data_IF_000428666548
#
_entry.id   IF_000428666548
#
_cell.length_a   1.000
_cell.length_b   1.000
_cell.length_c   1.000
_cell.angle_alpha   90.00
_cell.angle_beta   90.00
_cell.angle_gamma   90.00
#
_symmetry.space_group_name_H-M   'P 1'
#
loop_
_entity.id
_entity.type
_entity.pdbx_description
1 polymer ?
#
# COMPACT_ATOMS: atom_id res chain seq x y z
N UNK A 1 5.39 23.52 17.22
CA UNK A 1 6.10 23.77 16.15
C UNK A 1 7.23 25.03 16.57
N UNK A 2 8.18 24.78 15.34
CA UNK A 2 9.30 25.89 15.78
C UNK A 2 9.68 26.34 14.02
N UNK A 3 10.16 27.12 13.89
CA UNK A 3 11.25 27.68 12.69
C UNK A 3 12.48 27.12 12.42
N UNK A 4 13.15 27.02 11.38
CA UNK A 4 14.71 26.27 10.66
C UNK A 4 15.50 27.28 11.48
N UNK A 5 16.58 27.01 11.78
CA UNK A 5 17.99 27.83 12.72
C UNK A 5 18.05 28.61 11.49
N UNK A 6 18.38 27.53 10.35
CA UNK A 6 19.22 28.27 9.11
C UNK A 6 18.09 28.56 7.79
N UNK A 7 16.43 28.13 8.35
CA UNK A 7 15.81 28.69 7.29
C UNK A 7 14.82 29.38 8.13
N UNK A 8 14.67 30.45 8.52
CA UNK A 8 13.32 31.07 9.47
C UNK A 8 11.93 30.94 8.57
N UNK A 9 12.28 31.38 7.42
CA UNK A 9 11.11 30.75 6.09
C UNK A 9 10.21 29.46 6.44
N UNK A 10 11.05 28.22 6.64
CA UNK A 10 10.36 27.09 6.95
C UNK A 10 9.73 27.24 8.67
N UNK A 11 8.49 26.61 8.51
CA UNK A 11 8.14 26.07 9.89
C UNK A 11 8.76 24.30 9.31
N UNK A 12 8.85 23.68 10.99
CA UNK A 12 9.66 22.20 11.24
C UNK A 12 9.09 21.61 12.53
N UNK A 13 8.75 20.55 12.55
CA UNK A 13 8.50 19.70 14.24
C UNK A 13 9.96 18.99 14.57
N UNK A 14 11.08 19.11 13.61
CA UNK A 14 12.50 18.52 14.33
C UNK A 14 12.76 19.41 15.02
N UNK A 15 13.19 18.80 16.36
CA UNK A 15 13.85 19.47 17.33
C UNK A 15 15.09 18.80 17.40
N UNK A 16 16.53 19.17 17.56
CA UNK A 16 17.65 18.85 18.26
C UNK A 16 17.36 18.93 19.89
N UNK A 17 17.00 17.74 20.45
CA UNK A 17 16.79 17.91 22.02
C UNK A 17 18.11 18.28 23.00
N UNK A 18 19.08 18.25 22.33
CA UNK A 18 20.88 18.33 23.04
C UNK A 18 20.96 19.62 23.13
N UNK A 19 20.59 20.66 22.20
CA UNK A 19 20.89 21.97 21.58
C UNK A 19 19.13 22.97 21.65
N UNK A 20 18.78 21.99 21.50
CA UNK A 20 17.04 23.13 21.77
C UNK A 20 16.71 23.54 20.33
N UNK A 21 17.87 23.47 19.36
CA UNK A 21 17.67 24.05 18.19
C UNK A 21 16.69 23.40 17.06
N UNK A 22 15.78 23.64 16.16
CA UNK A 22 14.61 23.54 15.16
C UNK A 22 15.22 23.49 13.80
N UNK A 23 15.31 22.49 12.87
CA UNK A 23 15.58 22.31 12.16
C UNK A 23 14.46 21.56 10.30
N UNK A 24 14.87 21.96 9.74
CA UNK A 24 13.91 22.10 8.16
C UNK A 24 14.63 20.42 7.72
N UNK A 25 13.92 19.93 7.06
CA UNK A 25 14.27 18.61 6.24
C UNK A 25 15.80 18.27 5.17
N UNK A 26 15.96 19.63 4.98
CA UNK A 26 17.20 20.20 4.40
C UNK A 26 18.48 20.27 5.37
N UNK A 27 18.08 20.96 6.01
CA UNK A 27 19.19 21.08 7.40
C UNK A 27 19.16 19.86 8.67
N UNK A 28 18.31 18.85 8.39
CA UNK A 28 18.25 17.51 9.15
C UNK A 28 19.92 17.17 9.57
N UNK A 29 20.91 17.32 10.13
CA UNK A 29 22.00 16.77 10.37
C UNK A 29 22.25 17.08 11.50
N UNK A 30 22.72 15.85 12.33
CA UNK A 30 23.07 15.63 13.72
C UNK A 30 24.78 16.87 13.83
N UNK A 31 24.13 17.85 14.76
CA UNK A 31 25.64 19.10 14.60
C UNK A 31 27.22 17.80 15.19
N UNK A 32 26.69 17.61 16.00
CA UNK A 32 27.61 16.80 16.88
C UNK A 32 27.31 15.31 17.36
N UNK A 33 27.43 14.77 15.68
CA UNK A 33 27.75 13.54 15.11
C UNK A 33 28.82 12.16 16.33
N UNK A 34 29.85 13.26 16.48
CA UNK A 34 30.65 12.51 17.48
C UNK A 34 31.39 12.35 18.75
N UNK A 35 29.84 13.16 19.56
CA UNK A 35 30.11 13.54 20.74
C UNK A 35 29.16 12.46 21.25
N UNK A 36 29.06 12.29 22.62
CA UNK A 36 27.76 11.77 23.62
C UNK A 36 26.84 12.67 23.17
N UNK A 37 25.55 12.00 22.41
CA UNK A 37 24.45 12.00 23.32
C UNK A 37 23.38 11.26 23.44
N UNK A 38 22.85 12.01 25.02
CA UNK A 38 21.75 10.93 25.69
C UNK A 38 20.62 11.03 25.14
N UNK A 39 20.34 11.47 24.10
CA UNK A 39 18.99 11.58 23.56
C UNK A 39 19.02 11.19 21.74
N UNK A 40 20.15 10.43 21.83
CA UNK A 40 20.38 9.50 20.59
C UNK A 40 20.09 8.47 20.38
N UNK A 41 19.14 7.34 20.86
CA UNK A 41 18.32 6.20 20.76
C UNK A 41 16.65 6.75 20.04
N UNK A 42 16.37 7.98 20.32
CA UNK A 42 15.43 8.71 20.71
C UNK A 42 15.06 9.72 19.14
N UNK A 43 16.44 9.97 18.90
CA UNK A 43 16.48 10.95 17.82
C UNK A 43 15.95 11.13 16.54
N UNK A 44 15.04 11.28 15.83
CA UNK A 44 14.73 11.66 14.69
C UNK A 44 15.80 12.24 13.31
N UNK A 45 16.47 13.19 13.49
CA UNK A 45 17.42 13.60 13.22
C UNK A 45 18.36 12.87 12.77
N UNK A 46 19.19 12.00 14.26
CA UNK A 46 20.46 11.27 14.36
C UNK A 46 20.10 10.19 12.49
N UNK A 47 18.68 9.43 13.11
CA UNK A 47 18.19 7.97 12.59
C UNK A 47 18.18 8.44 10.67
N UNK A 48 17.58 10.02 10.56
CA UNK A 48 17.08 10.27 8.93
C UNK A 48 18.49 10.40 8.48
N UNK A 49 19.56 11.15 9.18
CA UNK A 49 20.77 11.29 8.79
C UNK A 49 21.40 9.83 8.76
N UNK A 50 21.60 9.30 9.37
CA UNK A 50 22.00 8.13 9.08
C UNK A 50 21.45 7.03 7.93
N UNK A 51 20.63 7.34 7.95
CA UNK A 51 19.75 6.54 6.91
C UNK A 51 20.04 7.11 5.85
N UNK A 52 20.12 8.62 5.06
CA UNK A 52 20.68 9.09 4.16
C UNK A 52 22.06 8.91 3.85
N UNK A 53 23.13 8.99 4.99
CA UNK A 53 24.37 8.80 4.49
C UNK A 53 24.82 6.87 3.93
N UNK A 54 23.99 6.09 4.91
CA UNK A 54 23.10 4.68 4.20
C UNK A 54 23.38 4.36 2.89
N UNK A 55 21.83 4.97 2.53
CA UNK A 55 21.65 4.77 1.16
C UNK A 55 22.97 5.74 0.37
N UNK A 56 23.60 7.10 0.47
CA UNK A 56 24.45 7.45 -0.07
C UNK A 56 25.65 6.43 -0.57
N UNK A 57 26.42 6.04 0.97
CA UNK A 57 27.02 4.55 0.84
C UNK A 57 26.80 3.75 -0.53
N UNK A 58 25.24 3.30 -0.25
CA UNK A 58 24.83 1.86 -1.51
C UNK A 58 24.98 2.78 -2.45
N UNK A 59 23.81 3.76 -2.81
CA UNK A 59 24.04 4.19 -4.29
C UNK A 59 25.50 4.89 -4.37
N UNK A 60 26.40 5.27 -4.00
CA UNK A 60 28.15 5.24 -4.86
C UNK A 60 28.54 4.09 -4.63
N UNK A 61 28.21 2.98 -4.46
CA UNK A 61 28.71 1.75 -4.02
C UNK A 61 28.30 1.02 -5.56
N UNK A 62 26.93 1.81 -5.68
CA UNK A 62 26.21 0.71 -7.16
C UNK A 62 26.69 1.65 -8.19
N UNK A 63 26.91 3.21 -7.87
CA UNK A 63 27.87 3.83 -9.56
C UNK A 63 29.22 3.52 -9.74
N UNK A 64 29.82 2.47 -8.59
CA UNK A 64 31.20 2.78 -8.68
C UNK A 64 31.18 1.38 -8.90
N UNK A 65 30.38 0.40 -9.36
CA UNK A 65 30.32 -0.65 -9.57
C UNK A 65 30.65 -0.85 -11.06
N UNK A 66 31.48 -1.95 -11.53
CA UNK A 66 31.89 -2.27 -12.69
C UNK A 66 30.26 -2.15 -13.61
N UNK A 67 30.09 -1.87 -14.80
CA UNK A 67 29.26 -1.82 -15.65
C UNK A 67 29.52 -3.39 -17.17
N UNK A 68 28.03 -4.11 -17.10
CA UNK A 68 28.10 -4.63 -17.99
C UNK A 68 26.40 -4.96 -18.66
N UNK A 69 27.08 -5.08 -20.08
CA UNK A 69 26.08 -5.25 -21.14
C UNK A 69 25.39 -6.61 -21.12
N UNK A 70 24.15 -6.16 -20.96
CA UNK A 70 23.00 -7.44 -21.78
C UNK A 70 22.34 -7.30 -22.66
N UNK A 71 22.78 -8.32 -23.69
CA UNK A 71 21.61 -8.25 -25.27
C UNK A 71 20.77 -9.15 -24.68
N UNK A 72 19.12 -8.71 -24.72
CA UNK A 72 18.41 -9.84 -24.73
C UNK A 72 17.82 -10.13 -26.56
N UNK A 73 17.70 -11.63 -27.27
CA UNK A 73 17.02 -11.76 -28.09
C UNK A 73 15.64 -12.44 -27.48
N UNK A 74 14.63 -12.07 -28.93
CA UNK A 74 14.66 -12.10 -30.47
C UNK A 74 14.47 -10.11 -30.33
N UNK A 75 14.50 -9.37 -29.62
CA UNK A 75 13.78 -8.20 -30.04
C UNK A 75 15.15 -7.24 -29.61
N UNK A 76 15.88 -8.01 -29.45
CA UNK A 76 17.67 -7.21 -29.92
C UNK A 76 17.83 -6.08 -28.64
N UNK A 77 17.07 -6.35 -27.92
CA UNK A 77 17.19 -5.04 -27.12
C UNK A 77 18.50 -5.05 -25.87
N UNK A 78 19.12 -4.13 -25.82
CA UNK A 78 20.45 -4.01 -25.03
C UNK A 78 20.30 -3.07 -23.61
N UNK A 79 21.03 -3.68 -22.29
CA UNK A 79 21.11 -2.62 -21.28
C UNK A 79 22.04 -2.79 -20.52
N UNK A 80 22.84 -1.41 -20.30
CA UNK A 80 23.97 -1.79 -19.21
C UNK A 80 23.72 -1.74 -17.66
N UNK A 81 23.96 -2.86 -17.07
CA UNK A 81 23.68 -3.23 -15.63
C UNK A 81 25.01 -3.23 -14.79
N UNK A 82 24.70 -3.05 -13.25
CA UNK A 82 26.10 -3.42 -12.43
C UNK A 82 26.45 -4.97 -12.95
N UNK A 83 27.55 -5.54 -12.08
CA UNK A 83 27.95 -6.66 -11.53
C UNK A 83 27.52 -7.08 -10.93
N UNK A 84 26.83 -8.64 -10.99
CA UNK A 84 26.12 -9.16 -10.09
C UNK A 84 24.49 -9.03 -9.99
N UNK A 85 24.17 -8.04 -10.46
CA UNK A 85 22.55 -7.65 -10.80
C UNK A 85 22.27 -9.08 -11.71
N UNK A 86 20.73 -9.45 -11.41
CA UNK A 86 19.66 -10.37 -11.90
C UNK A 86 19.35 -10.19 -13.33
N UNK A 87 19.35 -11.45 -14.10
CA UNK A 87 19.03 -11.16 -15.38
C UNK A 87 17.67 -10.58 -15.48
N UNK A 88 16.78 -11.11 -14.31
CA UNK A 88 15.01 -10.39 -14.24
C UNK A 88 15.31 -8.79 -13.61
N UNK A 89 16.14 -8.54 -13.33
CA UNK A 89 16.33 -6.84 -13.18
C UNK A 89 16.58 -6.21 -14.19
N UNK A 90 17.49 -6.91 -15.15
CA UNK A 90 18.21 -6.39 -16.03
C UNK A 90 17.30 -6.17 -17.21
N UNK A 91 16.39 -7.42 -17.40
CA UNK A 91 15.19 -7.24 -18.31
C UNK A 91 14.27 -6.26 -18.16
N UNK A 92 13.98 -6.11 -16.43
CA UNK A 92 12.96 -4.99 -16.47
C UNK A 92 13.51 -4.18 -16.74
N UNK A 93 14.89 -3.84 -16.39
CA UNK A 93 15.52 -2.42 -17.11
C UNK A 93 15.48 -1.52 -18.43
N UNK A 94 15.60 -3.03 -19.21
CA UNK A 94 15.25 -3.32 -20.56
C UNK A 94 13.95 -2.85 -20.78
N UNK A 95 12.77 -3.01 -20.19
CA UNK A 95 11.63 -2.60 -20.27
C UNK A 95 11.05 -3.77 -21.17
N UNK A 96 11.34 -5.47 -21.04
CA UNK A 96 11.07 -6.37 -20.98
C UNK A 96 10.87 -7.31 -19.92
N UNK A 97 9.23 -7.77 -19.77
CA UNK A 97 8.57 -8.44 -18.76
C UNK A 97 8.80 -9.49 -19.28
N UNK A 98 9.37 -10.14 -18.17
CA UNK A 98 9.15 -11.69 -17.87
C UNK A 98 8.16 -12.42 -17.03
N UNK A 99 7.64 -13.69 -17.01
CA UNK A 99 6.84 -14.10 -16.48
C UNK A 99 7.64 -14.54 -15.16
N UNK A 100 7.53 -13.29 -14.27
CA UNK A 100 8.19 -13.83 -12.49
C UNK A 100 6.83 -13.82 -11.63
N UNK A 101 5.94 -14.77 -11.81
CA UNK A 101 4.75 -14.30 -11.03
C UNK A 101 5.58 -14.74 -9.05
N UNK A 102 6.31 -15.43 -9.25
CA UNK A 102 7.17 -15.56 -7.70
C UNK A 102 7.76 -14.12 -7.07
N UNK A 103 7.85 -13.42 -8.17
CA UNK A 103 8.87 -11.93 -7.57
C UNK A 103 10.57 -12.05 -7.59
N UNK A 104 10.72 -13.07 -8.38
CA UNK A 104 12.30 -13.17 -8.13
C UNK A 104 12.93 -14.44 -6.78
N UNK A 105 11.40 -14.79 -6.22
CA UNK A 105 11.84 -15.92 -5.16
C UNK A 105 12.46 -16.94 -5.67
N UNK A 106 12.59 -17.62 -7.11
CA UNK A 106 13.28 -18.77 -7.57
C UNK A 106 11.88 -20.37 -7.31
N UNK A 107 10.83 -19.59 -7.01
CA UNK A 107 9.66 -20.92 -6.41
C UNK A 107 9.00 -21.26 -7.55
N UNK A 108 8.59 -20.65 -8.76
CA UNK A 108 7.61 -20.75 -10.00
C UNK A 108 8.16 -21.23 -11.03
N UNK A 109 9.57 -21.16 -11.46
CA UNK A 109 10.27 -21.72 -12.55
C UNK A 109 10.11 -21.03 -14.38
N UNK A 110 9.46 -19.98 -14.17
CA UNK A 110 7.90 -19.45 -14.91
C UNK A 110 9.60 -18.41 -15.87
N UNK A 111 10.45 -18.03 -14.92
CA UNK A 111 11.07 -16.95 -15.66
C UNK A 111 12.50 -17.55 -16.64
N UNK A 112 12.10 -18.28 -17.05
CA UNK A 112 12.69 -19.60 -18.19
C UNK A 112 13.83 -18.37 -19.12
N UNK A 113 15.08 -18.41 -19.51
CA UNK A 113 15.96 -17.83 -19.93
C UNK A 113 16.74 -18.71 -20.95
N UNK A 114 17.60 -18.36 -22.27
CA UNK A 114 18.54 -19.52 -22.31
C UNK A 114 19.93 -18.46 -22.45
N UNK A 115 21.21 -19.10 -22.00
CA UNK A 115 22.20 -18.07 -22.09
C UNK A 115 22.88 -18.67 -23.29
N UNK A 116 23.01 -17.53 -24.23
CA UNK A 116 23.98 -17.51 -25.66
C UNK A 116 25.30 -18.14 -25.42
N UNK A 117 25.81 -16.36 -24.59
CA UNK A 117 27.28 -16.07 -24.54
C UNK A 117 27.14 -15.44 -23.00
N UNK A 118 28.27 -15.42 -22.43
CA UNK A 118 28.58 -14.28 -21.44
C UNK A 118 28.94 -15.02 -19.95
N UNK A 119 29.23 -14.51 -18.97
CA UNK A 119 29.58 -15.06 -17.57
C UNK A 119 28.54 -14.52 -17.11
N UNK A 120 27.63 -16.33 -16.92
CA UNK A 120 26.52 -15.99 -15.83
C UNK A 120 26.62 -16.60 -14.68
N UNK A 121 26.49 -16.73 -13.77
CA UNK A 121 26.48 -17.30 -12.19
C UNK A 121 25.03 -17.62 -12.42
N UNK A 122 24.53 -19.02 -12.14
CA UNK A 122 23.30 -19.29 -11.88
C UNK A 122 23.11 -19.94 -10.75
N UNK A 123 22.17 -20.31 -9.63
CA UNK A 123 21.89 -20.98 -8.76
C UNK A 123 21.58 -22.35 -9.02
N UNK A 124 21.80 -23.52 -8.39
CA UNK A 124 21.33 -24.81 -8.65
C UNK A 124 19.64 -24.94 -8.35
N UNK A 125 18.96 -25.39 -9.53
CA UNK A 125 17.63 -25.51 -9.30
C UNK A 125 16.62 -26.50 -9.38
N UNK A 126 16.16 -27.19 -8.77
CA UNK A 126 15.48 -28.47 -9.21
C UNK A 126 14.33 -28.39 -10.05
N UNK A 127 13.76 -27.31 -10.21
CA UNK A 127 13.06 -26.23 -11.35
C UNK A 127 13.00 -26.73 -12.82
N UNK A 128 14.39 -26.85 -12.93
CA UNK A 128 14.78 -27.01 -14.80
C UNK A 128 14.96 -28.58 -14.60
N UNK A 129 14.58 -28.94 -16.07
CA UNK A 129 14.91 -30.86 -16.32
C UNK A 129 16.19 -30.81 -16.37
N UNK A 130 17.17 -32.22 -16.60
CA UNK A 130 18.35 -31.73 -17.20
C UNK A 130 18.35 -32.12 -18.28
N UNK A 131 17.45 -31.88 -19.19
CA UNK A 131 17.39 -31.66 -20.64
C UNK A 131 17.52 -29.94 -21.16
N UNK A 132 16.81 -29.14 -20.46
CA UNK A 132 16.98 -27.59 -20.43
C UNK A 132 18.08 -27.42 -19.55
N UNK A 133 18.84 -28.04 -18.81
CA UNK A 133 19.84 -27.63 -18.36
C UNK A 133 21.01 -28.04 -19.46
N UNK A 134 20.84 -29.05 -20.17
CA UNK A 134 21.85 -29.80 -21.60
C UNK A 134 21.52 -28.30 -22.34
N UNK A 135 20.65 -27.33 -22.39
CA UNK A 135 20.42 -26.27 -23.27
C UNK A 135 20.40 -25.45 -23.11
N UNK A 136 21.72 -25.09 -21.72
CA UNK A 136 21.41 -23.77 -21.14
C UNK A 136 21.10 -22.88 -20.46
N UNK A 137 19.62 -23.60 -20.08
CA UNK A 137 18.51 -22.81 -19.85
C UNK A 137 18.68 -22.70 -18.31
N UNK A 138 18.34 -21.26 -17.61
CA UNK A 138 18.48 -20.56 -16.42
C UNK A 138 17.69 -19.74 -16.03
N UNK A 139 17.04 -19.75 -14.61
CA UNK A 139 15.89 -19.08 -14.19
C UNK A 139 16.53 -17.31 -13.88
N UNK A 140 16.13 -16.55 -14.67
CA UNK A 140 16.45 -14.93 -14.75
C UNK A 140 16.62 -14.52 -12.99
N UNK A 141 15.22 -15.11 -12.49
CA UNK A 141 15.74 -14.56 -11.12
C UNK A 141 17.28 -14.93 -10.03
N UNK A 142 17.68 -15.81 -10.55
CA UNK A 142 18.59 -17.03 -9.71
C UNK A 142 19.77 -16.99 -10.72
N UNK A 143 20.40 -15.80 -11.48
CA UNK A 143 20.84 -16.08 -12.80
C UNK A 143 21.18 -14.38 -12.29
N UNK A 144 22.97 -14.20 -12.09
CA UNK A 144 23.75 -12.35 -11.87
C UNK A 144 24.47 -12.65 -12.99
N UNK A 145 24.54 -11.45 -13.57
CA UNK A 145 25.20 -11.12 -14.79
C UNK A 145 26.80 -10.44 -14.27
N UNK A 146 27.87 -11.05 -14.36
CA UNK A 146 28.98 -10.78 -14.48
C UNK A 146 30.33 -10.73 -15.30
N UNK A 147 29.49 -10.56 -16.40
CA UNK A 147 29.96 -9.66 -17.94
C UNK A 147 29.02 -10.14 -18.58
N UNK A 148 29.57 -9.52 -19.88
CA UNK A 148 29.16 -9.15 -20.73
C UNK A 148 28.19 -10.56 -21.51
N UNK A 149 26.92 -10.48 -21.52
CA UNK A 149 26.33 -11.26 -21.78
C UNK A 149 25.36 -11.23 -23.02
N UNK A 150 24.61 -12.07 -23.71
CA UNK A 150 23.79 -12.44 -24.36
C UNK A 150 22.67 -13.49 -24.07
N UNK A 151 21.42 -13.46 -23.99
CA UNK A 151 20.11 -14.63 -23.64
C UNK A 151 19.26 -13.73 -24.33
N UNK A 152 18.60 -15.29 -24.74
CA UNK A 152 17.20 -15.90 -25.72
C UNK A 152 16.37 -15.49 -24.71
N UNK A 153 15.06 -14.66 -24.79
CA UNK A 153 13.64 -15.33 -24.39
C UNK A 153 12.90 -15.96 -25.16
N UNK A 154 12.58 -17.56 -24.41
CA UNK A 154 11.78 -17.94 -24.81
C UNK A 154 10.26 -17.45 -24.84
N UNK A 155 9.44 -17.65 -25.56
CA UNK A 155 8.27 -17.30 -26.24
C UNK A 155 7.33 -17.20 -24.70
N UNK A 156 7.52 -19.01 -24.26
CA UNK A 156 6.75 -18.90 -22.79
C UNK A 156 6.88 -18.55 -21.79
N UNK A 157 8.10 -17.55 -21.70
CA UNK A 157 8.83 -16.65 -20.65
C UNK A 157 8.61 -15.25 -20.58
N UNK A 158 7.90 -14.70 -22.23
CA UNK A 158 7.61 -13.27 -22.19
C UNK A 158 6.36 -13.43 -21.29
N UNK A 159 6.10 -12.45 -20.39
CA UNK A 159 4.94 -12.09 -19.77
C UNK A 159 4.09 -11.44 -20.95
N UNK A 160 2.74 -11.83 -21.42
CA UNK A 160 2.22 -11.62 -22.13
C UNK A 160 1.40 -10.03 -21.58
N UNK A 161 1.85 -8.70 -22.29
CA UNK A 161 1.29 -7.82 -21.75
C UNK A 161 -0.29 -7.57 -21.31
N UNK A 162 -0.50 -7.88 -20.49
CA UNK A 162 -1.55 -7.99 -20.07
C UNK A 162 -2.38 -6.11 -20.63
N UNK A 163 -3.39 -6.39 -21.76
CA UNK A 163 -3.51 -5.65 -22.15
C UNK A 163 -4.85 -5.28 -21.47
N UNK A 164 -5.07 -4.19 -20.86
CA UNK A 164 -5.65 -3.70 -19.49
C UNK A 164 -6.75 -2.84 -20.66
N UNK A 165 -6.26 -1.98 -21.00
CA UNK A 165 -7.13 -1.32 -22.13
C UNK A 165 -7.90 -2.17 -23.05
N UNK A 166 -9.25 -2.10 -22.53
CA UNK A 166 -10.17 -2.49 -23.45
C UNK A 166 -11.21 -3.49 -23.35
N UNK A 167 -10.78 -4.57 -22.33
CA UNK A 167 -11.33 -5.86 -22.31
C UNK A 167 -12.71 -5.63 -21.25
N UNK A 168 -12.76 -4.51 -20.62
CA UNK A 168 -13.79 -4.29 -19.84
C UNK A 168 -15.43 -3.87 -20.34
N UNK A 169 -14.73 -3.56 -22.01
CA UNK A 169 -16.24 -2.68 -22.47
C UNK A 169 -17.32 -3.55 -22.45
N UNK A 170 -16.89 -4.70 -23.39
CA UNK A 170 -17.73 -5.85 -23.07
C UNK A 170 -18.57 -6.86 -21.98
N UNK A 171 -17.85 -6.50 -21.37
CA UNK A 171 -18.12 -6.58 -19.79
C UNK A 171 -19.12 -5.76 -19.55
N UNK A 172 -18.40 -4.53 -19.44
CA UNK A 172 -19.59 -3.35 -18.79
C UNK A 172 -20.92 -2.94 -19.40
N UNK A 173 -20.51 -3.45 -21.07
CA UNK A 173 -21.97 -2.83 -21.60
C UNK A 173 -22.93 -4.49 -21.59
N UNK A 174 -22.41 -5.68 -21.33
CA UNK A 174 -23.29 -6.76 -20.64
C UNK A 174 -23.64 -6.47 -19.24
N UNK A 175 -23.49 -5.53 -18.47
CA UNK A 175 -24.03 -5.59 -17.03
C UNK A 175 -24.59 -4.49 -16.56
N UNK A 176 -24.49 -3.41 -17.89
CA UNK A 176 -24.87 -2.16 -17.63
C UNK A 176 -26.61 -2.53 -17.59
N UNK A 177 -26.80 -1.89 -16.51
CA UNK A 177 -28.50 -1.78 -16.11
C UNK A 177 -28.91 -3.07 -14.85
N UNK A 178 -28.18 -3.99 -15.11
CA UNK A 178 -28.29 -5.19 -14.30
C UNK A 178 -28.46 -4.94 -12.75
N UNK A 179 -28.02 -3.69 -12.00
CA UNK A 179 -28.30 -3.22 -11.20
C UNK A 179 -29.26 -1.99 -11.35
N UNK A 180 -30.60 -2.70 -10.97
CA UNK A 180 -31.74 -1.43 -11.37
C UNK A 180 -31.66 -0.65 -9.87
N UNK A 181 -31.22 -1.20 -8.95
CA UNK A 181 -30.96 -0.12 -7.66
C UNK A 181 -30.09 -0.29 -6.94
N UNK A 182 -29.31 0.68 -6.67
CA UNK A 182 -28.25 1.05 -5.79
C UNK A 182 -28.83 1.04 -4.29
N UNK A 183 -28.57 -0.28 -3.51
CA UNK A 183 -28.55 -0.34 -2.22
C UNK A 183 -27.64 -0.45 -1.25
N UNK A 184 -26.80 0.69 -0.84
CA UNK A 184 -25.56 0.48 0.00
C UNK A 184 -25.59 -0.10 1.10
N UNK A 185 -24.81 -1.75 1.59
CA UNK A 185 -24.56 -1.85 2.28
C UNK A 185 -24.62 -1.10 3.90
N UNK A 186 -23.98 0.10 4.20
CA UNK A 186 -24.27 1.37 4.75
C UNK A 186 -25.24 2.38 4.68
N UNK A 187 -25.98 2.60 5.37
CA UNK A 187 -27.24 3.02 5.26
C UNK A 187 -27.03 4.59 6.73
N UNK A 188 -26.73 5.71 6.37
CA UNK A 188 -26.60 6.67 7.13
C UNK A 188 -28.12 7.09 7.51
N UNK A 189 -28.73 7.29 8.77
CA UNK A 189 -29.93 7.37 8.96
C UNK A 189 -30.20 8.76 10.24
N UNK A 190 -30.70 10.22 9.22
CA UNK A 190 -30.70 11.34 10.05
C UNK A 190 -32.03 10.77 10.74
N UNK A 191 -31.63 11.09 12.41
CA UNK A 191 -32.53 11.05 13.38
C UNK A 191 -33.15 12.51 14.69
N UNK A 192 -34.25 12.48 14.34
CA UNK A 192 -34.52 13.76 15.25
C UNK A 192 -34.82 12.84 16.69
N UNK A 193 -34.71 12.93 17.81
CA UNK A 193 -35.01 11.81 18.80
C UNK A 193 -35.25 12.72 20.21
N UNK A 194 -36.45 12.74 20.67
CA UNK A 194 -36.55 13.79 21.76
C UNK A 194 -36.07 13.19 23.30
N UNK A 195 -35.43 14.56 23.61
CA UNK A 195 -34.44 14.53 24.60
C UNK A 195 -35.22 14.03 26.01
N UNK A 196 -34.83 13.40 27.01
CA UNK A 196 -34.85 12.66 28.19
C UNK A 196 -36.17 13.49 28.63
N UNK A 197 -37.28 13.00 29.45
CA UNK A 197 -37.53 13.47 30.40
C UNK A 197 -38.40 12.70 31.34
N UNK A 198 -38.37 13.42 32.75
CA UNK A 198 -39.03 12.47 34.05
C UNK A 198 -40.32 11.06 33.71
N UNK A 199 -40.64 11.43 32.10
CA UNK A 199 -41.96 10.39 31.85
C UNK A 199 -41.16 9.69 31.17
N UNK A 200 -40.11 9.80 29.99
CA UNK A 200 -39.31 8.95 29.60
C UNK A 200 -37.88 8.90 29.61
N UNK A 201 -37.94 7.83 30.94
CA UNK A 201 -36.93 7.77 31.27
C UNK A 201 -35.58 6.43 30.55
N UNK A 202 -35.81 6.29 29.56
CA UNK A 202 -35.37 5.30 29.06
C UNK A 202 -33.97 5.43 28.34
N UNK A 203 -32.87 4.60 27.78
CA UNK A 203 -32.03 4.62 28.04
C UNK A 203 -31.69 5.15 26.47
N UNK A 204 -30.41 5.67 26.14
CA UNK A 204 -30.06 6.51 25.13
C UNK A 204 -29.94 5.19 23.92
N UNK A 205 -29.39 4.21 24.25
CA UNK A 205 -29.68 3.35 23.17
C UNK A 205 -30.89 2.72 22.44
N UNK A 206 -31.95 2.55 24.02
CA UNK A 206 -33.50 2.48 23.64
C UNK A 206 -33.89 3.36 22.83
N UNK A 207 -33.36 4.67 23.10
CA UNK A 207 -34.18 6.01 22.16
C UNK A 207 -33.56 6.01 21.34
N UNK A 208 -32.70 5.79 20.81
CA UNK A 208 -31.85 6.09 19.22
C UNK A 208 -32.23 4.40 18.90
N UNK A 209 -32.96 3.40 19.32
CA UNK A 209 -33.20 2.08 18.69
C UNK A 209 -35.11 2.34 18.18
N UNK A 210 -35.91 2.84 19.03
CA UNK A 210 -37.04 3.93 18.89
C UNK A 210 -37.03 4.68 17.91
N UNK A 211 -36.13 5.43 17.85
CA UNK A 211 -35.88 6.48 16.23
C UNK A 211 -35.49 5.60 14.74
N UNK A 212 -34.51 4.69 15.12
CA UNK A 212 -33.89 3.31 13.80
C UNK A 212 -35.53 2.63 13.47
N UNK A 213 -36.20 2.08 14.61
CA UNK A 213 -37.34 1.54 13.91
C UNK A 213 -38.71 2.55 13.32
N UNK A 214 -38.89 3.59 13.84
CA UNK A 214 -39.50 4.69 12.95
C UNK A 214 -38.66 4.89 11.61
N UNK A 215 -37.59 4.80 11.43
CA UNK A 215 -37.34 5.27 10.03
C UNK A 215 -37.15 3.88 8.90
N UNK A 216 -37.50 2.36 9.95
CA UNK A 216 -38.20 1.49 8.86
C UNK A 216 -36.28 0.95 8.96
N UNK A 217 -35.61 0.81 9.99
CA UNK A 217 -35.02 0.08 10.23
C UNK A 217 -34.88 -1.01 11.15
N UNK A 218 -34.96 -2.07 11.12
CA UNK A 218 -34.98 -3.73 11.56
C UNK A 218 -33.82 -3.00 12.81
N UNK A 219 -34.55 -3.22 13.99
CA UNK A 219 -34.15 -3.13 15.62
C UNK A 219 -33.60 -4.39 16.60
N UNK A 220 -34.67 -5.45 16.29
CA UNK A 220 -34.79 -6.71 17.00
C UNK A 220 -33.50 -7.75 16.91
N UNK A 221 -32.78 -7.14 15.91
CA UNK A 221 -31.67 -7.70 15.96
C UNK A 221 -30.34 -6.70 15.62
N UNK A 222 -30.42 -5.06 16.38
CA UNK A 222 -29.20 -4.13 16.24
C UNK A 222 -27.74 -5.12 16.67
N UNK A 223 -26.93 -5.24 15.98
CA UNK A 223 -25.53 -5.73 17.11
C UNK A 223 -24.91 -4.08 17.28
N UNK A 224 -24.66 -3.83 18.63
CA UNK A 224 -23.69 -2.47 18.62
C UNK A 224 -22.74 -2.51 19.46
N UNK A 225 -21.24 -2.05 18.97
CA UNK A 225 -20.32 -2.55 19.60
C UNK A 225 -19.66 -1.48 20.23
N UNK A 226 -18.55 -1.57 21.86
CA UNK A 226 -19.09 -1.55 22.58
C UNK A 226 -18.66 0.17 22.61
N UNK A 227 -17.45 0.46 21.42
CA UNK A 227 -16.65 1.96 20.61
C UNK A 227 -17.69 2.73 20.82
N UNK A 228 -18.76 2.34 20.17
CA UNK A 228 -20.40 3.30 19.92
C UNK A 228 -20.54 3.42 21.17
N UNK A 229 -21.36 2.50 22.19
CA UNK A 229 -22.07 2.49 23.50
C UNK A 229 -21.17 3.50 24.25
N UNK A 230 -19.73 3.39 24.34
CA UNK A 230 -19.30 4.76 25.28
C UNK A 230 -19.70 6.26 24.89
N UNK A 231 -19.57 6.34 23.85
CA UNK A 231 -19.75 7.66 23.36
C UNK A 231 -21.19 8.01 22.74
N UNK A 232 -22.10 7.13 22.99
CA UNK A 232 -23.40 7.20 22.45
C UNK A 232 -24.10 8.19 23.27
N UNK A 233 -23.76 8.44 24.61
CA UNK A 233 -24.56 9.78 25.56
C UNK A 233 -24.20 10.97 24.97
N UNK A 234 -22.66 10.93 24.79
CA UNK A 234 -22.27 12.08 24.79
C UNK A 234 -22.58 12.76 23.07
N UNK A 235 -22.56 11.93 22.62
CA UNK A 235 -22.74 12.39 20.87
C UNK A 235 -24.33 13.20 20.81
N UNK A 236 -25.25 11.78 21.27
CA UNK A 236 -26.69 12.14 21.28
C UNK A 236 -26.86 13.92 21.88
N UNK A 237 -26.22 14.19 22.85
CA UNK A 237 -26.67 15.74 23.37
C UNK A 237 -26.04 16.71 22.62
N UNK A 238 -25.14 16.81 22.18
CA UNK A 238 -23.93 17.48 21.46
C UNK A 238 -24.55 18.31 20.89
N UNK A 239 -25.98 18.15 19.59
CA UNK A 239 -26.65 18.85 18.47
C UNK A 239 -28.28 18.67 18.71
N UNK A 240 -28.68 18.80 20.30
CA UNK A 240 -29.62 18.79 20.70
C UNK A 240 -31.08 17.44 20.26
N UNK A 241 -30.17 16.29 20.58
CA UNK A 241 -30.83 15.22 20.10
C UNK A 241 -30.82 14.88 18.32
N UNK A 242 -30.20 15.61 17.80
CA UNK A 242 -30.33 15.56 16.09
C UNK A 242 -28.81 14.41 15.86
N UNK A 243 -28.97 13.17 15.28
CA UNK A 243 -28.10 12.46 15.14
C UNK A 243 -28.15 11.59 13.97
N UNK A 244 -27.18 11.52 13.14
CA UNK A 244 -26.85 10.50 11.70
C UNK A 244 -26.52 9.33 12.48
N UNK A 245 -27.25 8.15 12.60
CA UNK A 245 -26.34 6.79 12.75
C UNK A 245 -26.43 5.79 11.45
N UNK A 246 -24.82 5.50 11.38
CA UNK A 246 -24.34 4.44 10.45
C UNK A 246 -24.69 3.22 10.61
N UNK A 247 -25.68 2.64 9.87
CA UNK A 247 -26.28 1.11 10.10
C UNK A 247 -25.53 0.34 9.27
N UNK A 248 -24.68 -0.76 9.07
CA UNK A 248 -24.60 -1.98 8.37
C UNK A 248 -25.41 -2.53 8.04
N UNK A 249 -25.99 -3.00 7.10
CA UNK A 249 -26.82 -3.79 6.99
C UNK A 249 -26.21 -5.63 6.78
N UNK A 250 -26.36 -6.09 7.01
CA UNK A 250 -25.59 -7.53 7.31
C UNK A 250 -26.68 -8.42 7.13
N UNK A 251 -26.34 -9.84 6.39
CA UNK A 251 -27.74 -10.72 6.34
C UNK A 251 -28.42 -11.55 8.00
N UNK A 252 -29.27 -11.01 8.18
CA UNK A 252 -30.18 -11.74 8.92
C UNK A 252 -29.68 -10.60 10.00
N UNK A 253 -28.68 -9.64 10.57
CA UNK A 253 -28.58 -8.64 11.52
C UNK A 253 -28.08 -7.67 10.83
N UNK A 254 -28.85 -6.15 11.98
CA UNK A 254 -27.91 -5.09 11.80
C UNK A 254 -26.57 -4.85 12.82
N UNK A 255 -25.82 -4.16 11.95
CA UNK A 255 -24.68 -3.17 13.04
C UNK A 255 -24.54 -2.07 13.04
N UNK A 256 -24.90 -1.48 14.27
CA UNK A 256 -24.62 0.57 14.34
C UNK A 256 -22.88 0.55 14.50
N UNK A 257 -22.34 0.84 13.21
CA UNK A 257 -21.02 1.15 12.94
C UNK A 257 -20.66 2.57 13.95
N UNK A 258 -21.48 3.69 13.76
CA UNK A 258 -21.28 4.90 14.54
C UNK A 258 -22.25 5.83 14.75
N UNK A 259 -22.48 6.24 15.55
CA UNK A 259 -23.28 7.81 15.51
C UNK A 259 -22.72 8.86 15.91
N UNK A 260 -23.25 9.83 14.99
CA UNK A 260 -22.62 11.19 15.11
C UNK A 260 -23.46 12.61 14.98
N UNK A 261 -23.58 13.19 15.60
CA UNK A 261 -24.08 14.32 16.05
C UNK A 261 -24.57 15.03 14.70
N UNK A 262 -25.60 15.65 14.16
CA UNK A 262 -26.22 16.38 12.99
C UNK A 262 -26.71 15.35 11.92
N UNK A 263 -27.29 16.08 10.99
CA UNK A 263 -27.41 15.49 9.97
C UNK A 263 -26.39 16.17 8.26
N UNK A 264 -25.75 16.71 8.82
CA UNK A 264 -25.13 17.47 7.38
C UNK A 264 -23.42 16.91 6.81
N UNK A 265 -23.16 15.61 6.90
CA UNK A 265 -22.23 15.27 6.25
C UNK A 265 -22.23 15.18 5.30
N UNK A 266 -20.98 14.32 4.62
CA UNK A 266 -20.65 13.81 2.83
C UNK A 266 -20.99 12.13 3.04
N UNK A 267 -21.56 12.14 1.61
CA UNK A 267 -21.96 10.97 1.31
C UNK A 267 -20.70 10.52 2.09
N UNK A 268 -21.24 8.97 2.70
CA UNK A 268 -20.28 7.55 2.67
C UNK A 268 -19.96 6.98 1.51
N UNK A 269 -18.69 7.21 1.18
CA UNK A 269 -17.61 6.18 0.37
C UNK A 269 -17.40 4.81 0.29
N UNK A 270 -17.42 4.55 -0.65
CA UNK A 270 -17.23 3.00 -0.58
C UNK A 270 -16.03 2.07 -1.09
N UNK A 271 -15.02 1.49 -1.25
CA UNK A 271 -14.35 0.62 -1.65
C UNK A 271 -14.47 -0.42 -2.17
N UNK A 272 -14.35 -1.02 -3.44
CA UNK A 272 -14.01 -2.20 -3.92
C UNK A 272 -12.87 -2.73 -4.38
N UNK A 273 -12.41 -3.61 -3.82
CA UNK A 273 -10.77 -4.22 -4.20
C UNK A 273 -11.18 -5.88 -4.75
N UNK A 274 -10.47 -5.84 -5.86
CA UNK A 274 -9.97 -7.05 -6.43
C UNK A 274 -8.81 -7.67 -6.17
N UNK A 275 -8.34 -8.73 -6.14
CA UNK A 275 -6.94 -8.90 -4.86
C UNK A 275 -6.20 -9.86 -6.36
#
# INVERSE_FOLDING_TARGET
MGTCSRHPERETRFQCLKHGTWMCEECLGCRDSQLYCKHRPACPIWFIEKRRKRQQKEDQAAAAAERVRVQFAPEGKSVEVAVGTTLLEAARAADIHLNASCNGKGLCGKCKLVVATGKIDSEPTTLLSDAEKSKHYVLACQSRVNGDASVTIPPEAVARKLKVAGMGRAATERLQGLVPAIEPMVREIPLELSPPTTEDTVSDLDRLSRGLKKAGCEVERLNVGLAVMRQLAAVMRQEAWKVTAAVLRRRGFNELLEVRPGDGHEPALGLAIDI
#
